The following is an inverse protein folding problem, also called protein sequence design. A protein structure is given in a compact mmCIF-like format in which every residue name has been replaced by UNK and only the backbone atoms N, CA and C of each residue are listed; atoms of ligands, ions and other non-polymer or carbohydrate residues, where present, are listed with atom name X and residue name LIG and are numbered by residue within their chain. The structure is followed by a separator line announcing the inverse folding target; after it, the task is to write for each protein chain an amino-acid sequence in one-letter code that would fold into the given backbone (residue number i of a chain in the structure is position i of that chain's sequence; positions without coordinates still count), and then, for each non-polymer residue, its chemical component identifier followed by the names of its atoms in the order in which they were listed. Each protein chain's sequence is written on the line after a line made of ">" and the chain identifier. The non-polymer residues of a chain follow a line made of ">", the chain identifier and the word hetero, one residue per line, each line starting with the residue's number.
data_IF_752116213987
#
_entry.id   IF_752116213987
#
_cell.length_a   1.000
_cell.length_b   1.000
_cell.length_c   1.000
_cell.angle_alpha   90.00
_cell.angle_beta   90.00
_cell.angle_gamma   90.00
#
_symmetry.space_group_name_H-M   'P 1'
#
loop_
_entity.id
_entity.type
_entity.pdbx_description
1 polymer ?
#
# COMPACT_ATOMS: atom_id res chain seq x y z
N UNK A 1 -19.85 44.23 -14.69
CA UNK A 1 -19.01 43.10 -14.32
C UNK A 1 -19.79 41.66 -15.02
N UNK A 2 -21.23 42.38 -15.45
CA UNK A 2 -22.20 40.91 -15.90
C UNK A 2 -21.73 39.58 -16.95
N UNK A 3 -20.94 40.38 -17.77
CA UNK A 3 -20.23 39.81 -18.81
C UNK A 3 -19.42 38.34 -18.30
N UNK A 4 -18.51 38.72 -17.54
CA UNK A 4 -17.51 37.60 -17.59
C UNK A 4 -18.08 36.66 -16.74
N UNK A 5 -19.60 36.67 -15.64
CA UNK A 5 -20.33 35.61 -15.10
C UNK A 5 -20.94 34.91 -15.87
N UNK A 6 -21.99 35.59 -16.92
CA UNK A 6 -21.80 34.65 -18.30
C UNK A 6 -20.92 33.78 -18.83
N UNK A 7 -19.98 34.79 -18.94
CA UNK A 7 -18.89 33.64 -19.95
C UNK A 7 -18.37 32.04 -19.00
N UNK A 8 -18.68 32.04 -17.91
CA UNK A 8 -18.03 31.46 -17.02
C UNK A 8 -19.17 30.41 -16.88
N UNK A 9 -20.52 30.57 -17.10
CA UNK A 9 -21.70 29.89 -17.07
C UNK A 9 -21.81 29.11 -17.86
N UNK A 10 -21.28 29.72 -19.72
CA UNK A 10 -21.00 29.16 -20.50
C UNK A 10 -20.28 28.30 -21.01
N UNK A 11 -19.18 28.29 -20.44
CA UNK A 11 -18.11 27.40 -20.06
C UNK A 11 -18.18 26.59 -19.24
N UNK A 12 -18.89 26.29 -18.42
CA UNK A 12 -18.89 25.47 -17.25
C UNK A 12 -20.14 24.70 -17.49
N UNK A 13 -21.36 24.99 -18.85
CA UNK A 13 -22.08 24.04 -19.08
C UNK A 13 -21.18 23.36 -20.40
N UNK A 14 -20.32 24.10 -21.28
CA UNK A 14 -19.91 23.08 -21.77
C UNK A 14 -18.76 21.78 -21.78
N UNK A 15 -18.46 22.73 -20.54
CA UNK A 15 -17.59 21.15 -19.60
C UNK A 15 -18.17 19.93 -19.02
N UNK A 16 -19.75 20.36 -18.68
CA UNK A 16 -20.60 19.14 -18.55
C UNK A 16 -20.78 18.55 -19.47
N UNK A 17 -21.20 19.44 -20.26
CA UNK A 17 -21.61 18.33 -21.46
C UNK A 17 -20.50 17.36 -22.03
N UNK A 18 -19.49 17.82 -22.33
CA UNK A 18 -18.16 17.05 -22.56
C UNK A 18 -18.17 15.81 -21.54
N UNK A 19 -17.75 16.06 -20.08
CA UNK A 19 -17.81 15.25 -19.20
C UNK A 19 -19.37 14.06 -19.86
N UNK A 20 -20.43 14.31 -19.67
CA UNK A 20 -21.64 13.84 -19.93
C UNK A 20 -20.90 12.57 -21.37
N UNK A 21 -20.83 13.23 -22.62
CA UNK A 21 -19.98 12.64 -23.89
C UNK A 21 -19.13 11.29 -23.49
N UNK A 22 -18.30 11.81 -22.44
CA UNK A 22 -17.15 11.03 -22.05
C UNK A 22 -17.81 9.83 -21.06
N UNK A 23 -18.88 9.52 -20.22
CA UNK A 23 -19.15 8.73 -19.26
C UNK A 23 -19.95 7.77 -20.45
N UNK A 24 -20.85 8.17 -21.53
CA UNK A 24 -21.38 7.56 -22.22
C UNK A 24 -20.75 6.53 -22.77
N UNK A 25 -18.99 7.35 -23.72
CA UNK A 25 -18.49 6.69 -24.17
C UNK A 25 -17.67 5.27 -23.32
N UNK A 26 -17.58 5.57 -22.10
CA UNK A 26 -16.93 4.78 -20.89
C UNK A 26 -18.27 3.53 -20.82
N UNK A 27 -19.03 3.73 -20.83
CA UNK A 27 -20.31 2.90 -20.53
C UNK A 27 -20.32 1.83 -21.63
N UNK A 28 -20.20 2.49 -23.42
CA UNK A 28 -19.77 1.56 -24.72
C UNK A 28 -19.07 0.84 -24.17
N UNK A 29 -17.40 1.31 -23.87
CA UNK A 29 -16.47 -0.01 -23.77
C UNK A 29 -16.51 -0.48 -22.61
N UNK A 30 -17.27 -0.09 -21.49
CA UNK A 30 -17.46 -1.48 -20.41
C UNK A 30 -18.54 -2.61 -21.13
N UNK A 31 -19.49 -1.82 -21.74
CA UNK A 31 -20.70 -3.02 -22.62
C UNK A 31 -19.44 -4.26 -23.54
N UNK A 32 -18.52 -3.12 -24.54
CA UNK A 32 -17.55 -4.24 -25.24
C UNK A 32 -16.74 -4.68 -24.63
N UNK A 33 -16.18 -4.58 -23.25
CA UNK A 33 -15.56 -5.40 -22.37
C UNK A 33 -15.99 -6.49 -21.97
N UNK A 34 -17.11 -5.89 -21.68
CA UNK A 34 -18.49 -7.45 -20.93
C UNK A 34 -18.64 -8.37 -21.93
N UNK A 35 -18.59 -8.15 -23.72
CA UNK A 35 -19.14 -8.59 -24.15
C UNK A 35 -17.67 -9.23 -25.46
N UNK A 36 -16.71 -8.98 -25.08
CA UNK A 36 -15.80 -9.81 -24.95
C UNK A 36 -15.08 -10.30 -24.21
N UNK A 37 -15.47 -10.52 -22.64
CA UNK A 37 -15.06 -11.85 -21.63
C UNK A 37 -15.97 -12.52 -21.94
N UNK A 38 -17.28 -12.59 -22.15
CA UNK A 38 -18.47 -13.32 -22.20
C UNK A 38 -18.32 -14.23 -23.27
N UNK A 39 -17.69 -13.78 -24.63
CA UNK A 39 -16.82 -14.13 -25.75
C UNK A 39 -16.02 -15.23 -25.39
N UNK A 40 -15.29 -14.52 -24.12
CA UNK A 40 -13.66 -15.90 -23.67
C UNK A 40 -14.22 -16.55 -22.82
N UNK A 41 -15.59 -16.69 -22.71
CA UNK A 41 -16.12 -17.84 -21.84
C UNK A 41 -16.09 -17.44 -20.22
N UNK A 42 -15.70 -16.58 -19.75
CA UNK A 42 -15.20 -15.97 -18.00
C UNK A 42 -16.74 -15.51 -17.90
N UNK A 43 -17.62 -16.84 -18.01
CA UNK A 43 -19.06 -16.15 -16.94
C UNK A 43 -17.95 -15.48 -15.30
N UNK A 44 -19.14 -14.84 -15.39
CA UNK A 44 -19.13 -14.06 -14.03
C UNK A 44 -19.35 -15.00 -12.46
N UNK A 45 -19.52 -15.81 -12.82
CA UNK A 45 -19.97 -17.02 -11.73
C UNK A 45 -18.67 -16.86 -10.80
N UNK A 46 -17.26 -17.07 -11.44
CA UNK A 46 -16.02 -17.39 -10.64
C UNK A 46 -15.82 -15.98 -9.87
N UNK A 47 -16.61 -14.82 -9.26
CA UNK A 47 -16.25 -13.92 -8.62
C UNK A 47 -16.55 -14.24 -7.31
N UNK A 48 -17.63 -15.37 -7.14
CA UNK A 48 -17.46 -15.76 -5.75
C UNK A 48 -16.02 -16.43 -5.38
N UNK A 49 -15.06 -15.65 -4.73
CA UNK A 49 -14.08 -16.35 -4.31
C UNK A 49 -14.28 -17.19 -3.24
N UNK A 50 -14.61 -18.74 -3.61
CA UNK A 50 -14.72 -19.38 -2.31
C UNK A 50 -13.41 -19.43 -1.84
N UNK A 51 -13.34 -18.61 -0.61
CA UNK A 51 -12.17 -18.67 0.33
C UNK A 51 -12.24 -20.17 0.44
N UNK A 52 -11.10 -21.15 0.03
CA UNK A 52 -10.44 -22.39 0.58
C UNK A 52 -11.03 -22.64 2.10
N UNK A 53 -12.18 -23.26 2.46
CA UNK A 53 -11.94 -23.76 3.69
C UNK A 53 -10.76 -24.46 3.64
N UNK A 54 -10.28 -23.60 4.71
CA UNK A 54 -9.07 -24.69 5.76
C UNK A 54 -9.35 -25.81 6.45
N UNK A 55 -9.68 -26.80 6.04
CA UNK A 55 -9.33 -27.88 7.02
C UNK A 55 -8.77 -27.90 7.88
N UNK A 56 -8.99 -27.44 9.25
CA UNK A 56 -7.74 -27.49 10.07
C UNK A 56 -7.86 -26.99 11.40
N UNK A 57 -8.43 -25.87 11.39
CA UNK A 57 -8.54 -25.05 12.45
C UNK A 57 -9.84 -25.31 13.95
N UNK A 58 -9.30 -25.85 15.07
CA UNK A 58 -10.03 -26.76 15.81
C UNK A 58 -11.09 -25.54 16.63
N UNK A 59 -12.24 -25.11 16.31
CA UNK A 59 -13.75 -24.12 16.44
C UNK A 59 -13.17 -24.82 17.94
N UNK A 60 -12.91 -23.46 18.35
CA UNK A 60 -12.58 -23.83 19.98
C UNK A 60 -14.48 -23.35 20.28
N UNK A 61 -15.39 -24.07 20.37
CA UNK A 61 -17.07 -24.33 20.57
C UNK A 61 -17.70 -23.12 21.57
N UNK A 62 -17.16 -22.31 21.63
CA UNK A 62 -17.69 -21.30 23.25
C UNK A 62 -19.67 -21.38 22.77
N UNK A 63 -20.45 -22.18 23.51
CA UNK A 63 -21.39 -22.58 23.07
C UNK A 63 -21.90 -21.24 23.45
N UNK A 64 -22.88 -20.42 23.16
CA UNK A 64 -23.78 -19.50 23.01
C UNK A 64 -25.00 -19.93 22.89
N UNK A 65 -26.13 -19.91 23.78
CA UNK A 65 -27.53 -20.54 23.82
C UNK A 65 -27.92 -20.33 22.68
N UNK A 66 -29.18 -21.34 21.98
CA UNK A 66 -30.18 -20.81 20.98
C UNK A 66 -31.20 -20.33 21.83
N UNK A 67 -31.77 -18.64 21.36
CA UNK A 67 -32.85 -18.40 21.39
C UNK A 67 -33.02 -17.86 19.80
N UNK A 68 -34.20 -19.10 19.58
CA UNK A 68 -34.77 -19.21 18.07
C UNK A 68 -35.89 -18.33 17.81
N UNK A 69 -35.66 -17.28 16.60
CA UNK A 69 -36.90 -17.54 15.90
C UNK A 69 -36.42 -17.11 14.62
N UNK A 70 -36.54 -17.98 13.40
CA UNK A 70 -37.72 -17.73 12.67
C UNK A 70 -38.59 -17.05 12.09
N UNK A 71 -38.73 -16.93 10.88
CA UNK A 71 -38.80 -16.16 9.34
C UNK A 71 -37.97 -15.48 8.31
N UNK A 72 -38.92 -16.38 7.27
CA UNK A 72 -38.59 -15.86 5.72
C UNK A 72 -37.74 -15.33 5.72
N UNK A 73 -36.59 -15.49 5.13
CA UNK A 73 -35.45 -14.25 3.76
C UNK A 73 -34.93 -15.45 2.95
N UNK A 74 -36.19 -15.75 1.98
CA UNK A 74 -35.37 -16.48 0.69
C UNK A 74 -35.80 -15.66 -0.63
N UNK A 75 -35.11 -14.24 -0.61
CA UNK A 75 -35.69 -13.45 -1.63
C UNK A 75 -34.49 -12.06 -2.13
N UNK A 76 -33.37 -12.51 -0.86
CA UNK A 76 -32.58 -11.23 -1.23
C UNK A 76 -31.25 -11.58 -1.62
N UNK A 77 -31.10 -12.45 -2.74
CA UNK A 77 -30.28 -12.46 -3.46
C UNK A 77 -29.78 -11.61 -4.68
N UNK A 78 -30.73 -10.91 -5.16
CA UNK A 78 -30.46 -10.07 -6.76
C UNK A 78 -30.13 -8.59 -6.42
N UNK A 79 -30.67 -8.12 -5.31
CA UNK A 79 -30.20 -6.38 -4.88
C UNK A 79 -29.24 -6.61 -4.32
N UNK A 80 -28.01 -6.93 -3.80
CA UNK A 80 -26.45 -6.25 -3.49
C UNK A 80 -25.76 -6.53 -4.84
N UNK A 81 -25.83 -7.00 -5.66
CA UNK A 81 -24.80 -6.41 -6.53
C UNK A 81 -24.69 -4.83 -7.10
N UNK A 82 -26.23 -4.20 -7.20
CA UNK A 82 -25.91 -2.86 -7.27
C UNK A 82 -25.52 -1.87 -6.75
N UNK A 83 -25.88 -1.93 -5.16
CA UNK A 83 -25.08 -1.39 -4.26
C UNK A 83 -23.82 -1.12 -4.31
N UNK A 84 -23.23 -2.21 -4.46
CA UNK A 84 -21.51 -1.67 -4.59
C UNK A 84 -21.09 -1.03 -5.86
N UNK A 85 -21.77 -1.19 -6.66
CA UNK A 85 -21.24 -0.41 -7.94
C UNK A 85 -21.43 1.15 -8.02
N UNK A 86 -22.57 1.70 -7.39
CA UNK A 86 -22.96 3.15 -6.59
C UNK A 86 -21.63 3.62 -5.69
N UNK A 87 -21.21 2.74 -4.92
CA UNK A 87 -20.53 2.82 -4.00
C UNK A 87 -18.82 3.27 -4.82
N UNK A 88 -18.99 2.33 -5.22
CA UNK A 88 -17.51 2.40 -6.48
C UNK A 88 -17.37 3.81 -7.15
N UNK A 89 -18.47 4.19 -7.74
CA UNK A 89 -18.82 5.34 -9.17
C UNK A 89 -18.54 6.68 -7.53
N UNK A 90 -19.27 6.06 -6.81
CA UNK A 90 -19.00 7.67 -5.66
C UNK A 90 -17.75 8.46 -5.23
N UNK A 91 -17.10 6.93 -4.67
CA UNK A 91 -15.74 6.59 -4.19
C UNK A 91 -14.47 7.54 -5.29
N UNK A 92 -14.84 7.34 -6.37
CA UNK A 92 -14.22 7.56 -8.44
C UNK A 92 -14.32 9.18 -7.96
N UNK A 93 -15.57 9.54 -7.57
CA UNK A 93 -16.32 10.53 -7.83
C UNK A 93 -15.60 11.77 -7.03
N UNK A 94 -15.43 11.53 -5.86
CA UNK A 94 -15.39 11.86 -4.14
C UNK A 94 -13.42 12.16 -4.96
N UNK A 95 -12.76 11.07 -5.46
CA UNK A 95 -11.00 10.71 -5.62
C UNK A 95 -11.01 12.10 -6.90
N UNK A 96 -11.82 12.22 -7.93
CA UNK A 96 -11.41 13.37 -8.80
C UNK A 96 -11.85 14.66 -8.21
N UNK A 97 -12.56 14.89 -7.26
CA UNK A 97 -13.47 16.00 -6.84
C UNK A 97 -12.06 16.17 -6.21
N UNK A 98 -11.29 15.82 -5.25
CA UNK A 98 -9.90 15.77 -4.25
C UNK A 98 -8.70 16.30 -5.04
N UNK A 99 -8.87 15.20 -6.44
CA UNK A 99 -7.30 15.82 -7.33
C UNK A 99 -7.67 17.37 -7.69
N UNK A 100 -8.77 17.58 -8.31
CA UNK A 100 -9.09 18.67 -9.06
C UNK A 100 -9.16 19.67 -7.88
N UNK A 101 -9.67 19.76 -6.83
CA UNK A 101 -9.38 20.90 -5.54
C UNK A 101 -7.51 21.07 -5.25
N UNK A 102 -6.93 19.87 -5.30
CA UNK A 102 -5.70 20.27 -4.84
C UNK A 102 -4.69 20.77 -6.03
N UNK A 103 -5.26 20.61 -7.04
CA UNK A 103 -4.82 21.18 -8.84
C UNK A 103 -4.89 22.70 -8.57
N UNK A 104 -6.30 22.86 -7.87
CA UNK A 104 -6.68 24.40 -7.98
C UNK A 104 -5.73 25.12 -7.03
N UNK A 105 -4.39 24.91 -6.50
CA UNK A 105 -3.79 25.47 -5.27
C UNK A 105 -2.60 26.48 -6.00
N UNK A 106 -2.69 27.40 -6.58
CA UNK A 106 -1.73 28.50 -7.22
C UNK A 106 -0.53 28.43 -6.50
N UNK A 107 -0.17 27.81 -7.45
CA UNK A 107 2.01 27.56 -6.55
C UNK A 107 2.00 28.98 -5.67
N UNK A 108 2.80 29.00 -4.34
CA UNK A 108 3.13 29.86 -3.44
C UNK A 108 4.43 30.24 -4.48
N UNK A 109 4.21 31.53 -5.08
CA UNK A 109 5.35 32.06 -5.67
C UNK A 109 6.37 32.80 -4.78
N UNK A 110 7.49 31.66 -4.83
CA UNK A 110 8.66 31.73 -3.70
C UNK A 110 9.34 32.87 -4.14
N UNK A 111 9.24 33.99 -3.17
CA UNK A 111 10.72 34.67 -3.58
C UNK A 111 11.62 34.15 -2.77
N UNK A 112 12.44 34.10 -3.69
CA UNK A 112 14.23 33.47 -3.51
C UNK A 112 14.69 34.87 -3.08
N UNK A 113 14.43 35.22 -1.53
CA UNK A 113 15.48 35.85 -0.98
C UNK A 113 16.64 35.34 0.01
N UNK A 114 17.97 35.28 -0.83
CA UNK A 114 19.39 34.51 -0.94
C UNK A 114 20.12 35.53 0.06
N UNK A 115 20.45 35.26 0.92
CA UNK A 115 21.78 36.08 2.20
C UNK A 115 21.52 35.29 3.16
N UNK A 116 22.33 35.06 4.64
CA UNK A 116 23.81 35.12 4.48
C UNK A 116 24.46 34.03 5.21
N UNK A 117 25.74 33.19 5.37
CA UNK A 117 26.78 33.17 5.42
C UNK A 117 26.83 33.42 6.78
N UNK A 118 26.85 32.57 7.68
CA UNK A 118 27.71 32.73 9.34
C UNK A 118 28.78 31.12 9.28
N UNK A 119 29.51 31.74 9.98
CA UNK A 119 31.02 30.61 10.24
C UNK A 119 30.60 28.98 11.04
N UNK A 120 31.58 27.98 10.95
CA UNK A 120 31.56 27.21 11.58
C UNK A 120 32.68 27.39 13.06
N UNK A 121 31.83 26.94 14.18
CA UNK A 121 32.74 26.09 15.58
C UNK A 121 33.41 24.96 15.63
N UNK A 122 34.56 24.75 15.35
CA UNK A 122 35.21 24.25 15.99
C UNK A 122 35.27 23.34 17.23
N UNK A 123 34.97 21.91 17.74
CA UNK A 123 35.43 21.31 18.95
C UNK A 123 35.61 19.60 18.36
N UNK A 124 36.61 18.80 17.72
CA UNK A 124 37.88 18.63 19.83
C UNK A 124 36.81 17.64 20.41
N UNK A 125 36.81 16.69 20.13
CA UNK A 125 36.95 15.66 21.43
C UNK A 125 37.13 14.52 21.29
N UNK A 126 38.14 13.78 21.18
CA UNK A 126 38.88 12.59 22.36
C UNK A 126 38.92 11.59 21.21
N UNK A 127 39.72 10.75 20.80
CA UNK A 127 40.24 9.05 20.81
C UNK A 127 40.22 8.14 22.00
N UNK A 128 39.82 7.59 22.12
CA UNK A 128 39.96 6.63 23.32
C UNK A 128 40.45 5.38 22.62
N UNK A 129 41.93 5.24 22.69
CA UNK A 129 42.23 4.13 22.51
C UNK A 129 42.26 2.99 23.65
N UNK A 130 41.80 1.84 23.51
CA UNK A 130 42.11 0.50 24.19
C UNK A 130 41.55 -0.64 23.49
N UNK A 131 42.03 -1.96 23.18
CA UNK A 131 43.15 -2.57 23.04
C UNK A 131 43.18 -4.17 22.56
N UNK A 132 44.66 -4.69 22.57
CA UNK A 132 44.55 -5.79 22.08
C UNK A 132 43.80 -7.22 21.89
N UNK A 133 43.97 -7.88 20.80
CA UNK A 133 44.35 -9.12 20.23
C UNK A 133 44.07 -10.42 21.47
N UNK A 134 43.69 -11.70 20.88
CA UNK A 134 44.81 -12.28 20.02
C UNK A 134 44.20 -13.17 18.86
N UNK A 135 45.35 -13.43 18.10
CA UNK A 135 45.63 -14.59 17.14
C UNK A 135 45.01 -15.63 17.64
N UNK A 136 44.37 -16.66 16.66
CA UNK A 136 44.27 -17.94 16.83
C UNK A 136 44.40 -18.49 15.77
N UNK A 137 45.74 -18.82 15.90
CA UNK A 137 45.88 -20.77 14.86
C UNK A 137 44.88 -21.10 14.08
N UNK A 138 45.44 -21.33 12.69
CA UNK A 138 44.90 -22.23 11.67
C UNK A 138 44.71 -23.52 12.45
N UNK A 139 43.89 -24.26 12.14
CA UNK A 139 43.54 -25.68 12.51
C UNK A 139 43.81 -26.26 10.55
N UNK A 140 44.34 -27.41 10.40
CA UNK A 140 44.05 -27.97 8.98
C UNK A 140 43.00 -28.78 9.00
N UNK A 141 41.99 -28.11 8.18
CA UNK A 141 40.92 -28.31 7.72
C UNK A 141 41.02 -29.36 6.78
N UNK A 142 41.22 -30.87 7.07
CA UNK A 142 40.88 -31.78 5.66
C UNK A 142 40.12 -31.56 4.20
N UNK A 143 40.57 -31.58 3.23
CA UNK A 143 39.85 -31.35 1.91
C UNK A 143 38.92 -32.63 2.05
N UNK A 144 37.52 -31.78 1.54
CA UNK A 144 36.55 -32.69 1.07
C UNK A 144 36.55 -32.95 0.09
N UNK A 145 36.13 -34.15 -0.42
CA UNK A 145 36.04 -34.71 -2.07
C UNK A 145 35.75 -33.60 -2.55
N UNK A 146 35.65 -33.51 -4.31
CA UNK A 146 34.99 -32.99 -4.96
C UNK A 146 33.27 -33.89 -4.97
N UNK A 147 32.54 -32.87 -4.21
CA UNK A 147 30.81 -33.08 -4.34
C UNK A 147 30.50 -32.82 -5.86
N UNK A 148 29.74 -33.97 -6.49
CA UNK A 148 29.48 -33.32 -8.01
C UNK A 148 28.40 -31.89 -8.24
N UNK A 149 28.68 -31.46 -9.08
CA UNK A 149 28.07 -30.73 -10.02
C UNK A 149 26.56 -30.12 -9.76
N UNK A 150 25.97 -30.13 -8.12
CA UNK A 150 24.29 -29.62 -8.30
C UNK A 150 24.19 -28.44 -8.67
N UNK A 151 23.32 -28.34 -10.14
CA UNK A 151 22.91 -27.39 -10.41
C UNK A 151 23.00 -25.93 -9.73
N UNK A 152 23.44 -25.20 -9.22
CA UNK A 152 23.01 -24.34 -8.50
C UNK A 152 21.47 -23.81 -8.60
N UNK A 153 21.21 -23.23 -7.44
CA UNK A 153 19.64 -23.46 -7.33
C UNK A 153 19.61 -22.07 -7.83
N UNK A 154 18.48 -21.14 -8.52
CA UNK A 154 18.52 -19.98 -9.45
C UNK A 154 18.97 -18.98 -7.80
N UNK A 155 19.43 -17.62 -7.81
CA UNK A 155 19.60 -16.70 -7.18
C UNK A 155 17.96 -16.23 -6.80
N UNK A 156 17.80 -16.48 -5.33
CA UNK A 156 16.83 -15.54 -5.39
C UNK A 156 17.11 -13.98 -5.55
N UNK A 157 15.87 -13.20 -6.28
CA UNK A 157 15.74 -12.34 -6.87
C UNK A 157 15.47 -11.42 -5.86
N UNK A 158 15.89 -10.09 -5.82
CA UNK A 158 16.16 -9.48 -4.05
C UNK A 158 15.10 -8.23 -4.65
N UNK A 159 14.59 -7.40 -4.42
CA UNK A 159 14.32 -5.83 -4.20
C UNK A 159 14.89 -5.24 -3.21
N UNK A 160 14.26 -3.82 -3.03
CA UNK A 160 14.31 -2.88 -1.82
C UNK A 160 13.20 -2.23 -1.10
N UNK A 161 12.96 -2.34 0.38
CA UNK A 161 12.17 -1.39 0.68
C UNK A 161 12.76 -0.57 1.67
N UNK A 162 11.78 0.94 1.43
CA UNK A 162 11.75 1.83 2.21
C UNK A 162 10.70 2.11 2.32
N UNK A 163 11.09 1.90 4.62
CA UNK A 163 9.48 2.28 5.30
C UNK A 163 9.82 4.10 5.78
N UNK A 164 9.37 4.90 5.52
CA UNK A 164 8.82 6.26 6.50
C UNK A 164 7.93 6.65 7.39
N UNK A 165 8.21 6.18 8.66
CA UNK A 165 7.17 6.38 9.39
C UNK A 165 6.84 7.88 9.92
N UNK A 166 5.41 8.27 10.21
CA UNK A 166 5.28 9.99 11.17
C UNK A 166 4.25 9.69 11.50
N UNK A 167 4.64 9.55 12.84
CA UNK A 167 6.01 9.80 13.96
C UNK A 167 6.61 8.96 13.55
N UNK A 168 8.14 8.61 14.37
CA UNK A 168 8.94 7.98 13.91
C UNK A 168 8.45 5.80 15.03
N UNK A 169 8.53 5.29 14.01
CA UNK A 169 8.14 3.72 14.23
C UNK A 169 8.67 3.25 15.21
N UNK A 170 8.56 2.85 16.44
CA UNK A 170 8.96 1.78 17.43
C UNK A 170 9.42 0.43 17.33
N UNK A 171 8.67 -0.19 16.52
CA UNK A 171 8.43 -1.55 16.06
C UNK A 171 7.91 -1.93 14.36
N UNK A 172 8.86 -2.08 13.38
CA UNK A 172 8.61 -2.33 12.15
C UNK A 172 8.84 -3.84 12.32
N UNK A 173 7.97 -5.08 11.42
CA UNK A 173 7.73 -6.14 11.16
C UNK A 173 7.57 -6.26 9.46
N UNK A 174 8.10 -6.75 8.90
CA UNK A 174 7.92 -7.89 7.04
C UNK A 174 7.59 -9.22 7.39
N UNK A 175 6.77 -9.74 7.26
CA UNK A 175 6.08 -10.66 6.97
C UNK A 175 6.28 -11.38 8.49
N UNK A 176 6.68 -11.11 9.40
CA UNK A 176 6.14 -11.48 10.79
C UNK A 176 8.07 -11.42 11.44
N UNK A 177 8.94 -11.36 10.20
CA UNK A 177 10.20 -10.56 10.75
C UNK A 177 10.71 -9.44 10.83
N UNK A 178 11.30 -9.09 12.27
CA UNK A 178 11.11 -8.11 13.33
C UNK A 178 12.67 -7.07 12.41
N UNK A 179 12.38 -5.42 11.64
CA UNK A 179 13.16 -4.90 11.20
C UNK A 179 13.57 -4.13 12.12
N UNK A 180 14.40 -2.81 11.66
CA UNK A 180 15.34 -1.90 12.67
C UNK A 180 13.89 -0.75 13.20
N UNK A 181 14.10 -0.35 14.10
CA UNK A 181 13.07 0.61 14.49
C UNK A 181 13.42 2.02 14.19
N UNK A 182 12.32 2.64 13.89
CA UNK A 182 12.64 4.16 12.81
C UNK A 182 12.19 3.99 11.56
N UNK A 183 13.18 5.04 10.59
CA UNK A 183 12.76 4.78 9.27
C UNK A 183 13.81 3.89 8.77
N UNK A 184 13.50 3.24 7.42
CA UNK A 184 14.20 2.01 7.20
C UNK A 184 14.33 2.66 5.23
N UNK A 185 15.61 2.50 5.39
CA UNK A 185 15.84 2.93 3.61
C UNK A 185 16.72 2.13 2.94
N UNK A 186 16.12 1.52 1.90
CA UNK A 186 17.01 0.45 1.08
C UNK A 186 17.01 -0.94 1.91
N UNK A 187 16.53 -1.68 2.58
CA UNK A 187 16.26 -2.57 3.30
C UNK A 187 16.02 -3.41 2.13
N UNK A 188 17.08 -4.82 1.59
CA UNK A 188 17.02 -5.85 0.99
C UNK A 188 15.85 -6.78 1.15
N UNK A 189 14.99 -7.00 0.49
CA UNK A 189 14.38 -7.87 0.93
C UNK A 189 13.66 -9.13 -0.03
N UNK A 190 13.25 -10.38 -0.22
CA UNK A 190 12.79 -11.14 -1.37
C UNK A 190 11.94 -10.41 -1.72
N UNK A 191 11.66 -11.17 -3.58
CA UNK A 191 10.83 -10.45 -4.58
C UNK A 191 9.52 -11.27 -4.09
N UNK A 192 8.09 -10.85 -4.33
CA UNK A 192 6.92 -11.12 -3.70
C UNK A 192 6.24 -10.05 -2.85
N UNK A 193 4.77 -10.52 -1.95
CA UNK A 193 4.19 -10.17 -1.54
C UNK A 193 4.77 -9.44 0.19
N UNK A 194 4.53 -8.66 0.46
CA UNK A 194 5.57 -8.36 1.91
C UNK A 194 4.55 -7.78 2.89
N UNK A 195 4.27 -8.03 3.47
CA UNK A 195 3.04 -7.61 5.00
C UNK A 195 4.17 -6.81 6.00
N UNK A 196 4.33 -5.60 5.91
CA UNK A 196 4.50 -4.34 6.90
C UNK A 196 3.74 -4.63 7.92
N UNK A 197 3.90 -4.91 9.33
CA UNK A 197 3.23 -4.14 9.91
C UNK A 197 4.10 -3.21 11.05
N UNK A 198 3.51 -2.08 10.95
CA UNK A 198 4.41 -0.64 11.56
C UNK A 198 3.88 -0.45 13.25
N UNK A 199 4.35 -0.06 13.84
CA UNK A 199 3.91 0.30 15.52
C UNK A 199 4.56 1.52 16.03
N UNK A 200 3.62 2.62 16.64
CA UNK A 200 4.28 3.83 17.34
C UNK A 200 3.14 4.41 18.17
N UNK A 201 3.32 4.58 19.77
CA UNK A 201 2.61 5.41 20.84
C UNK A 201 1.38 4.48 20.82
N UNK A 202 1.40 2.96 20.98
CA UNK A 202 0.54 1.75 20.71
C UNK A 202 -0.49 1.93 19.44
N UNK A 203 -0.02 2.43 18.63
CA UNK A 203 -1.08 2.53 17.39
C UNK A 203 -0.38 1.27 16.32
N UNK A 204 -1.05 0.65 15.67
CA UNK A 204 -0.68 -0.53 14.87
C UNK A 204 -1.24 -0.15 13.39
N UNK A 205 -0.44 -0.50 12.72
CA UNK A 205 -0.38 -0.26 11.40
C UNK A 205 -0.13 -1.60 10.60
N UNK A 206 -0.94 -2.28 9.81
CA UNK A 206 -0.65 -3.06 8.30
C UNK A 206 -1.14 -2.55 7.23
N UNK A 207 0.08 -2.81 6.26
CA UNK A 207 0.43 -2.82 4.74
C UNK A 207 0.52 -3.87 3.81
N UNK A 208 0.22 -3.88 2.66
CA UNK A 208 0.58 -5.30 1.66
C UNK A 208 1.12 -4.21 0.65
N UNK A 209 2.51 -4.73 0.61
CA UNK A 209 3.29 -4.33 -0.96
C UNK A 209 3.72 -5.60 -1.60
N UNK A 210 3.28 -5.06 -2.67
CA UNK A 210 4.12 -6.32 -4.03
C UNK A 210 5.91 -5.71 -4.15
N UNK A 211 6.58 -6.45 -4.32
CA UNK A 211 8.22 -6.03 -4.09
C UNK A 211 8.69 -6.82 -5.37
N UNK A 212 8.93 -6.12 -7.02
CA UNK A 212 9.37 -6.49 -7.79
C UNK A 212 11.08 -6.52 -8.02
N UNK A 213 11.44 -7.48 -8.62
CA UNK A 213 13.16 -7.28 -8.71
C UNK A 213 14.16 -6.58 -9.17
N UNK A 214 14.86 -6.22 -8.25
CA UNK A 214 15.57 -4.46 -8.29
C UNK A 214 14.90 -3.68 -8.18
N UNK A 215 13.54 -3.80 -8.01
CA UNK A 215 12.88 -2.49 -7.61
C UNK A 215 13.01 -1.93 -5.96
N UNK A 216 13.13 -0.77 -5.62
CA UNK A 216 13.18 0.08 -4.21
C UNK A 216 11.48 0.58 -4.27
N UNK A 217 10.33 0.33 -3.47
CA UNK A 217 9.50 0.19 -3.20
C UNK A 217 9.44 1.15 -1.93
N UNK A 218 8.87 2.32 -2.17
CA UNK A 218 8.64 3.44 -0.77
C UNK A 218 7.12 2.73 -0.14
N UNK A 219 7.15 3.10 1.41
CA UNK A 219 6.08 2.95 2.32
C UNK A 219 5.75 3.84 3.33
N UNK A 220 5.10 4.48 3.16
CA UNK A 220 5.01 6.02 3.73
C UNK A 220 3.93 5.88 4.82
N UNK A 221 4.18 5.74 5.86
CA UNK A 221 2.93 5.15 7.05
C UNK A 221 2.79 6.44 8.02
N UNK A 222 1.54 6.79 7.99
CA UNK A 222 1.29 7.95 8.94
C UNK A 222 0.23 6.91 10.02
N UNK A 223 1.18 7.25 11.55
CA UNK A 223 0.35 6.51 12.65
C UNK A 223 -0.24 7.39 13.69
N UNK A 224 -0.25 8.41 13.18
CA UNK A 224 -1.22 9.38 14.16
C UNK A 224 -2.52 8.86 14.65
N UNK A 225 -2.56 9.07 15.71
CA UNK A 225 -4.13 8.57 16.25
C UNK A 225 -5.26 9.11 15.68
N UNK A 226 -5.80 7.80 15.05
CA UNK A 226 -7.42 8.71 14.50
C UNK A 226 -7.86 9.43 15.84
N UNK A 227 -8.36 10.91 15.93
CA UNK A 227 -8.91 11.22 16.71
C UNK A 227 -10.60 10.99 16.21
N UNK A 228 -10.96 9.86 16.64
CA UNK A 228 -12.26 9.40 16.78
C UNK A 228 -12.64 10.19 17.83
N UNK A 229 -13.36 11.49 17.34
CA UNK A 229 -13.72 12.81 17.96
C UNK A 229 -15.13 12.47 18.49
N UNK A 230 -15.07 11.86 19.84
CA UNK A 230 -16.37 11.50 20.76
C UNK A 230 -17.37 12.46 21.59
#
# INVERSE_FOLDING_TARGET
>A
MDGEVMQRVAAMRAAIAKLRTELDALTEAEEQLSEKLRSLGIDDAITTVDLPTVAGLPSRRKKRAAVGAGGELSTIKAAAAGAGLMLGVALVVLLALNLVTRRSEPAPIASASASASVAPPAASVVPVAAATTPSAEPAPSAAPPPSASAEAPPKPEMGAITVLCTPRCDWITDNGAPLSPGNLVGVPVPVGPHRIEARANGVKRSYSVNVAPNQTREVRINLEPVDRGF
#
